data_IF_821645489230
#
_entry.id   IF_821645489230
#
_cell.length_a   1.000
_cell.length_b   1.000
_cell.length_c   1.000
_cell.angle_alpha   90.00
_cell.angle_beta   90.00
_cell.angle_gamma   90.00
#
_symmetry.space_group_name_H-M   'P 1'
#
loop_
_entity.id
_entity.type
_entity.pdbx_description
1 polymer ?
#
# COMPACT_ATOMS: atom_id res chain seq x y z
N UNK A 1 -2.79 -33.30 -45.45
CA UNK A 1 -1.89 -34.96 -45.58
C UNK A 1 -0.60 -34.64 -45.68
N UNK A 2 0.13 -35.20 -45.19
CA UNK A 2 1.51 -34.66 -44.93
C UNK A 2 2.26 -33.35 -44.99
N UNK A 3 2.78 -32.75 -43.46
CA UNK A 3 3.58 -33.40 -42.57
C UNK A 3 5.31 -33.29 -43.14
N UNK A 4 6.38 -33.33 -42.82
CA UNK A 4 6.40 -33.28 -40.63
C UNK A 4 7.99 -32.53 -40.87
N UNK A 5 8.18 -31.89 -40.06
CA UNK A 5 9.43 -31.37 -39.41
C UNK A 5 10.01 -30.34 -39.03
N UNK A 6 9.92 -30.13 -37.52
CA UNK A 6 10.67 -30.70 -35.87
C UNK A 6 11.92 -29.72 -35.93
N UNK A 7 12.00 -29.05 -34.55
CA UNK A 7 13.01 -29.24 -33.81
C UNK A 7 14.47 -28.39 -34.23
N UNK A 8 14.64 -27.23 -33.23
CA UNK A 8 16.09 -27.12 -32.74
C UNK A 8 15.71 -25.36 -32.43
N UNK A 9 15.47 -24.91 -30.86
CA UNK A 9 15.78 -23.73 -30.71
C UNK A 9 14.91 -23.88 -28.70
N UNK A 10 15.58 -25.02 -28.14
CA UNK A 10 16.22 -25.18 -26.69
C UNK A 10 17.04 -24.83 -26.46
N UNK A 11 17.00 -24.15 -25.10
CA UNK A 11 18.07 -23.74 -24.16
C UNK A 11 18.85 -22.44 -24.47
N UNK A 12 18.28 -21.38 -23.82
CA UNK A 12 19.29 -20.27 -23.18
C UNK A 12 18.37 -18.68 -22.98
N UNK A 13 17.62 -19.18 -21.72
CA UNK A 13 16.45 -17.64 -21.29
C UNK A 13 15.56 -18.16 -19.79
N UNK A 14 15.53 -19.10 -19.78
CA UNK A 14 15.11 -18.77 -18.14
C UNK A 14 15.93 -17.77 -17.32
N UNK A 15 16.01 -16.82 -17.52
CA UNK A 15 15.97 -16.11 -16.60
C UNK A 15 15.80 -16.21 -15.31
N UNK A 16 16.50 -16.02 -13.98
CA UNK A 16 16.13 -16.26 -12.76
C UNK A 16 14.97 -15.55 -12.39
N UNK A 17 13.71 -15.91 -12.68
CA UNK A 17 12.89 -15.31 -11.65
C UNK A 17 12.93 -15.28 -10.64
N UNK A 18 12.80 -14.60 -9.56
CA UNK A 18 12.88 -14.23 -8.10
C UNK A 18 11.82 -15.18 -7.56
N UNK A 19 11.43 -16.59 -7.21
CA UNK A 19 10.41 -16.96 -6.49
C UNK A 19 9.95 -15.83 -5.30
N UNK A 20 8.67 -15.10 -5.13
CA UNK A 20 8.31 -14.50 -3.82
C UNK A 20 8.81 -15.86 -2.94
N UNK A 21 10.03 -15.76 -2.45
CA UNK A 21 10.21 -16.86 -1.20
C UNK A 21 10.89 -16.20 -0.20
N UNK A 22 9.64 -15.43 0.91
CA UNK A 22 10.65 -15.07 2.08
C UNK A 22 10.56 -16.70 2.87
N UNK A 23 12.19 -16.62 2.93
CA UNK A 23 12.90 -17.84 3.79
C UNK A 23 13.35 -16.66 4.96
N UNK A 24 12.72 -16.90 6.17
CA UNK A 24 12.55 -16.66 7.18
C UNK A 24 12.84 -17.69 8.03
N UNK A 25 14.55 -17.92 8.72
CA UNK A 25 15.07 -18.60 9.82
C UNK A 25 14.50 -20.21 9.21
N UNK A 26 13.47 -20.58 9.72
CA UNK A 26 12.36 -21.87 9.98
C UNK A 26 11.53 -21.71 9.21
N UNK A 27 11.08 -20.92 8.13
CA UNK A 27 9.98 -20.76 7.22
C UNK A 27 10.41 -20.82 6.31
N UNK A 28 9.66 -21.82 4.90
CA UNK A 28 9.95 -21.61 3.51
C UNK A 28 8.64 -21.26 3.22
N UNK A 29 8.05 -20.05 2.53
CA UNK A 29 6.64 -19.10 2.80
C UNK A 29 6.70 -19.16 0.80
N UNK A 30 5.61 -19.50 0.14
CA UNK A 30 5.86 -19.19 -0.69
C UNK A 30 4.05 -18.79 -1.12
N UNK A 31 3.31 -18.30 -1.83
CA UNK A 31 2.03 -18.82 -2.51
C UNK A 31 1.54 -19.68 -2.90
N UNK A 32 0.73 -19.81 -2.16
CA UNK A 32 -0.51 -21.65 -1.77
C UNK A 32 -0.76 -21.78 -3.57
N UNK A 33 -0.57 -22.54 -4.06
CA UNK A 33 -1.15 -23.06 -5.67
C UNK A 33 -2.48 -22.82 -6.21
N UNK A 34 -3.20 -23.23 -4.34
CA UNK A 34 -4.65 -23.36 -5.15
C UNK A 34 -5.39 -21.72 -4.55
N UNK A 35 -4.77 -21.00 -4.43
CA UNK A 35 -4.42 -19.46 -4.13
C UNK A 35 -4.93 -18.72 -5.31
N UNK A 36 -5.35 -17.39 -5.33
CA UNK A 36 -5.58 -16.59 -6.08
C UNK A 36 -5.29 -15.35 -5.60
N UNK A 37 -4.04 -14.05 -5.57
CA UNK A 37 -4.00 -13.11 -4.85
C UNK A 37 -5.16 -12.26 -5.08
N UNK A 38 -5.94 -11.73 -4.58
CA UNK A 38 -6.70 -10.22 -4.70
C UNK A 38 -6.54 -8.86 -4.41
N UNK A 39 -6.32 -8.36 -5.48
CA UNK A 39 -5.61 -7.20 -5.12
C UNK A 39 -6.48 -6.34 -4.19
N UNK A 40 -6.17 -5.15 -3.22
CA UNK A 40 -6.52 -4.64 -2.26
C UNK A 40 -5.90 -3.23 -2.55
N UNK A 41 -4.92 -2.85 -3.05
CA UNK A 41 -4.12 -1.74 -3.18
C UNK A 41 -3.51 -1.72 -3.92
N UNK A 42 -2.50 -0.12 -3.98
CA UNK A 42 -1.14 0.21 -5.06
C UNK A 42 -0.47 1.10 -4.39
N UNK A 43 0.66 1.55 -4.57
CA UNK A 43 1.34 2.50 -4.60
C UNK A 43 2.21 2.69 -5.92
N UNK A 44 1.74 3.96 -6.23
CA UNK A 44 2.21 4.80 -7.74
C UNK A 44 3.55 4.56 -7.73
N UNK A 45 4.85 4.55 -8.91
CA UNK A 45 5.79 4.64 -9.05
C UNK A 45 6.19 6.34 -8.71
N UNK A 46 5.32 7.17 -9.06
CA UNK A 46 5.78 8.83 -9.26
C UNK A 46 6.60 8.93 -9.91
N UNK A 47 6.69 10.04 -9.97
CA UNK A 47 8.36 10.49 -10.76
C UNK A 47 9.69 10.06 -9.94
N UNK A 48 10.20 9.31 -10.92
CA UNK A 48 11.31 8.26 -9.69
C UNK A 48 11.47 7.87 -8.56
N UNK A 49 10.29 7.40 -8.28
CA UNK A 49 10.09 6.99 -6.37
C UNK A 49 10.23 8.11 -6.00
N UNK A 50 10.14 9.66 -6.62
CA UNK A 50 9.84 10.90 -5.47
C UNK A 50 8.48 10.93 -4.50
N UNK A 51 7.21 10.58 -4.95
CA UNK A 51 6.14 11.06 -4.92
C UNK A 51 5.30 10.28 -3.93
N UNK A 52 5.77 8.38 -3.26
CA UNK A 52 5.19 7.77 -2.50
C UNK A 52 5.52 8.37 -0.99
N UNK A 53 3.96 8.50 -0.33
CA UNK A 53 3.86 8.72 1.06
C UNK A 53 4.25 7.59 1.84
N UNK A 54 5.73 7.74 2.26
CA UNK A 54 6.00 6.51 2.96
C UNK A 54 5.41 6.31 4.62
N UNK A 55 6.08 4.99 4.99
CA UNK A 55 6.48 4.11 4.67
C UNK A 55 5.99 3.26 3.77
N UNK A 56 5.22 2.97 2.95
CA UNK A 56 4.46 3.23 1.88
C UNK A 56 5.65 2.32 0.57
N UNK A 57 6.23 1.76 0.11
CA UNK A 57 7.44 1.85 -1.02
C UNK A 57 6.59 1.97 -2.48
N UNK A 58 7.62 2.60 -2.98
CA UNK A 58 7.04 2.94 -4.49
C UNK A 58 6.62 1.45 -5.27
N UNK A 59 5.54 1.86 -6.09
CA UNK A 59 5.16 1.24 -6.80
C UNK A 59 4.81 -0.53 -6.01
N UNK A 60 4.70 -0.65 -5.18
CA UNK A 60 3.71 -1.36 -4.46
C UNK A 60 2.83 -1.84 -4.57
N UNK A 61 2.17 -3.18 -5.05
CA UNK A 61 0.91 -3.93 -4.97
C UNK A 61 0.91 -4.60 -3.79
N UNK A 62 -0.56 -4.30 -3.13
CA UNK A 62 -1.01 -5.13 -1.78
C UNK A 62 -1.96 -5.73 -2.28
N UNK A 63 -1.77 -6.61 -1.96
CA UNK A 63 -3.22 -8.23 -2.19
C UNK A 63 -3.30 -9.39 -0.35
N UNK A 64 -4.22 -9.71 -0.92
CA UNK A 64 -4.23 -11.12 0.11
C UNK A 64 -4.48 -12.70 -0.54
N UNK A 65 -3.94 -13.67 -0.04
CA UNK A 65 -3.78 -14.67 -0.51
C UNK A 65 -3.55 -16.14 0.64
N UNK A 66 -4.08 -17.53 0.72
CA UNK A 66 -3.37 -18.56 1.19
C UNK A 66 -2.00 -18.33 0.46
N UNK A 67 -0.88 -18.69 1.56
CA UNK A 67 0.34 -18.70 2.03
C UNK A 67 0.58 -20.40 1.95
N UNK A 68 1.13 -21.27 1.12
CA UNK A 68 2.10 -22.74 1.82
C UNK A 68 2.98 -21.89 2.51
N UNK A 69 3.71 -22.85 3.78
CA UNK A 69 4.67 -22.71 4.46
C UNK A 69 4.85 -24.14 4.88
N UNK A 70 6.31 -24.03 4.89
CA UNK A 70 7.18 -25.39 5.54
C UNK A 70 8.14 -24.45 6.41
N UNK A 71 7.54 -25.50 7.88
CA UNK A 71 8.93 -25.07 9.05
C UNK A 71 10.10 -25.94 8.59
N UNK A 72 11.38 -25.80 8.26
CA UNK A 72 12.74 -26.23 8.21
C UNK A 72 13.04 -26.64 9.38
N UNK A 73 12.62 -26.33 10.30
CA UNK A 73 13.36 -27.38 11.67
C UNK A 73 12.28 -28.25 11.84
N UNK A 74 11.21 -28.50 12.06
CA UNK A 74 9.93 -29.68 11.63
C UNK A 74 9.76 -30.26 10.88
N UNK A 75 9.88 -30.06 9.50
CA UNK A 75 9.27 -30.32 8.42
C UNK A 75 7.76 -30.16 8.50
N UNK A 76 7.16 -29.55 9.12
CA UNK A 76 5.65 -28.90 9.05
C UNK A 76 5.06 -28.47 7.86
N UNK A 77 4.37 -28.61 7.29
CA UNK A 77 3.80 -28.15 6.20
C UNK A 77 2.20 -27.66 6.20
N UNK A 78 2.24 -26.62 5.41
CA UNK A 78 0.83 -26.69 5.56
C UNK A 78 0.23 -25.09 5.02
N UNK A 79 -0.86 -24.18 5.26
CA UNK A 79 -1.30 -23.07 4.52
C UNK A 79 -1.50 -22.15 6.16
N UNK A 80 -1.31 -21.03 5.30
CA UNK A 80 -1.96 -19.50 6.35
C UNK A 80 -2.25 -18.40 5.32
N UNK A 81 -3.70 -17.91 5.97
CA UNK A 81 -3.89 -16.71 5.16
C UNK A 81 -3.09 -15.45 5.61
N UNK A 82 -2.59 -14.57 4.75
CA UNK A 82 -2.09 -13.55 4.60
C UNK A 82 -2.42 -12.50 3.55
N UNK A 83 -1.60 -11.22 4.72
CA UNK A 83 -1.99 -9.95 3.58
C UNK A 83 -0.41 -9.51 2.81
N UNK A 84 0.29 -9.40 1.65
CA UNK A 84 1.24 -9.55 1.41
C UNK A 84 1.61 -7.75 0.84
N UNK A 85 2.47 -6.72 0.34
CA UNK A 85 3.01 -6.06 -0.26
C UNK A 85 4.36 -6.77 -1.54
N UNK A 86 3.63 -6.52 -2.40
CA UNK A 86 5.50 -6.62 -3.85
C UNK A 86 5.56 -5.31 -4.19
N UNK A 87 6.80 -4.85 -4.02
CA UNK A 87 7.39 -3.83 -4.72
C UNK A 87 8.44 -3.97 -5.93
N UNK A 88 8.40 -2.87 -6.66
CA UNK A 88 9.88 -3.35 -7.69
C UNK A 88 10.18 -1.83 -7.87
N UNK A 89 11.51 -1.26 -7.71
CA UNK A 89 12.15 0.21 -7.72
C UNK A 89 12.82 0.18 -9.82
N UNK A 90 12.80 1.17 -9.91
CA UNK A 90 13.59 1.38 -11.36
C UNK A 90 15.37 1.18 -11.35
N UNK A 91 15.72 0.14 -10.29
CA UNK A 91 16.85 -0.16 -9.80
C UNK A 91 17.26 -1.54 -10.17
N UNK A 92 15.78 -2.17 -10.31
CA UNK A 92 15.62 -3.79 -10.52
C UNK A 92 15.79 -4.24 -8.67
N UNK A 93 15.50 -3.35 -8.04
CA UNK A 93 15.26 -3.77 -6.10
C UNK A 93 13.77 -4.47 -6.53
N UNK A 94 13.74 -5.78 -5.60
CA UNK A 94 12.26 -5.92 -5.75
C UNK A 94 12.06 -6.14 -3.58
N UNK A 95 10.74 -6.13 -3.32
CA UNK A 95 10.49 -6.07 -2.28
C UNK A 95 9.24 -7.28 -2.03
N UNK A 96 9.50 -8.21 -1.30
CA UNK A 96 7.93 -8.89 -0.58
C UNK A 96 8.26 -9.07 0.89
N UNK A 97 6.79 -7.89 1.10
CA UNK A 97 6.33 -8.74 2.44
C UNK A 97 5.21 -9.24 2.53
N UNK A 98 4.72 -10.05 3.99
CA UNK A 98 4.13 -10.97 4.26
C UNK A 98 3.79 -11.06 5.61
N UNK A 99 2.17 -10.74 5.96
CA UNK A 99 2.17 -10.56 7.50
C UNK A 99 0.80 -12.15 7.35
N UNK A 100 1.27 -12.32 8.30
CA UNK A 100 0.32 -13.85 8.17
C UNK A 100 -1.32 -13.16 9.82
N UNK A 101 -2.05 -13.42 8.82
CA UNK A 101 -3.32 -12.77 9.37
C UNK A 101 -4.50 -13.72 9.67
N UNK A 102 -5.24 -13.55 10.89
CA UNK A 102 -6.84 -14.45 11.37
C UNK A 102 -7.26 -14.91 10.10
N UNK A 103 -7.81 -16.09 10.03
CA UNK A 103 -8.39 -16.64 8.48
C UNK A 103 -9.82 -16.19 9.26
N UNK A 104 -10.05 -15.32 7.79
CA UNK A 104 -11.36 -14.99 7.66
C UNK A 104 -13.01 -15.72 7.94
N UNK A 105 -13.91 -14.97 8.56
CA UNK A 105 -14.64 -15.79 9.04
C UNK A 105 -15.93 -16.75 8.05
N UNK A 106 -16.11 -15.91 7.38
CA UNK A 106 -16.65 -15.88 5.69
C UNK A 106 -15.59 -15.76 4.47
N UNK A 107 -15.97 -17.64 3.95
CA UNK A 107 -15.48 -17.91 3.25
C UNK A 107 -15.11 -17.47 1.24
N UNK A 108 -13.72 -17.32 1.15
CA UNK A 108 -13.24 -18.43 0.23
C UNK A 108 -11.88 -18.89 0.79
N UNK A 109 -11.17 -18.56 1.49
CA UNK A 109 -9.81 -19.11 1.97
C UNK A 109 -10.77 -20.23 3.23
N UNK A 110 -11.10 -20.82 3.08
CA UNK A 110 -11.34 -22.66 4.15
C UNK A 110 -10.24 -23.07 3.71
N UNK A 111 -9.21 -23.48 4.34
CA UNK A 111 -7.58 -23.85 3.96
C UNK A 111 -6.32 -23.51 5.11
N UNK A 112 -6.56 -22.83 5.52
CA UNK A 112 -5.37 -22.67 6.72
C UNK A 112 -5.35 -23.72 7.94
N UNK A 113 -4.22 -23.77 7.68
CA UNK A 113 -3.71 -25.40 8.53
C UNK A 113 -2.79 -25.96 8.42
N UNK A 114 -2.70 -26.87 9.21
CA UNK A 114 -0.94 -27.70 9.44
C UNK A 114 -0.68 -27.47 11.00
N UNK A 115 0.45 -28.26 11.52
CA UNK A 115 1.06 -28.14 12.46
C UNK A 115 2.18 -27.12 12.29
N UNK A 116 2.48 -26.72 13.62
CA UNK A 116 3.62 -25.61 13.60
C UNK A 116 3.59 -24.31 12.59
N UNK A 117 2.08 -24.37 12.01
CA UNK A 117 1.86 -22.76 11.32
C UNK A 117 2.93 -21.58 12.16
N UNK A 118 3.08 -20.51 11.24
CA UNK A 118 3.45 -18.75 11.79
C UNK A 118 2.63 -19.03 12.41
N UNK A 119 2.57 -18.04 13.53
CA UNK A 119 1.64 -17.37 13.94
C UNK A 119 0.61 -16.23 13.54
N UNK A 120 -0.80 -15.94 13.79
CA UNK A 120 -0.68 -14.68 13.22
C UNK A 120 0.11 -13.49 14.20
N UNK A 121 0.38 -12.44 13.28
CA UNK A 121 1.06 -11.09 13.66
C UNK A 121 2.24 -11.34 13.14
N UNK A 122 3.07 -12.69 12.39
CA UNK A 122 4.56 -12.71 11.96
C UNK A 122 4.52 -12.18 10.58
N UNK A 123 5.25 -11.27 10.34
CA UNK A 123 5.95 -10.39 9.54
C UNK A 123 7.36 -11.28 8.78
N UNK A 124 7.24 -11.88 7.19
CA UNK A 124 7.84 -12.14 6.70
C UNK A 124 8.37 -10.93 5.37
N UNK A 125 10.03 -10.98 5.22
CA UNK A 125 10.52 -9.90 4.07
C UNK A 125 11.39 -10.81 3.21
N UNK A 126 11.07 -10.78 2.35
CA UNK A 126 12.55 -10.34 1.52
C UNK A 126 12.86 -9.27 0.35
N UNK A 127 13.67 -8.67 0.76
CA UNK A 127 14.74 -7.64 -0.30
C UNK A 127 15.53 -8.00 -1.30
N UNK A 128 15.14 -8.03 -2.34
CA UNK A 128 16.62 -8.53 -3.50
C UNK A 128 17.09 -7.08 -3.99
N UNK A 129 18.30 -7.08 -4.10
CA UNK A 129 18.89 -6.24 -4.60
C UNK A 129 19.91 -6.22 -6.17
N UNK A 130 18.90 -5.31 -6.78
CA UNK A 130 18.83 -5.76 -8.76
C UNK A 130 20.18 -6.23 -9.49
N UNK A 131 21.33 -5.65 -8.76
CA UNK A 131 22.34 -6.03 -8.96
C UNK A 131 23.36 -7.45 -8.72
N UNK A 132 22.32 -8.10 -8.29
CA UNK A 132 22.46 -9.57 -7.68
C UNK A 132 23.12 -9.39 -6.33
N UNK A 133 23.54 -8.04 -5.55
CA UNK A 133 24.32 -8.30 -4.22
C UNK A 133 24.00 -9.11 -3.68
N UNK A 134 22.54 -9.71 -3.71
CA UNK A 134 21.95 -10.65 -2.56
C UNK A 134 20.63 -10.31 -2.54
N UNK A 135 19.74 -10.80 -1.37
CA UNK A 135 18.98 -10.73 -1.08
C UNK A 135 18.82 -10.54 0.83
N UNK A 136 18.36 -9.62 1.38
CA UNK A 136 17.78 -9.39 3.00
C UNK A 136 16.84 -10.02 3.01
N UNK A 137 16.81 -11.05 4.22
CA UNK A 137 15.84 -11.94 4.27
C UNK A 137 15.19 -11.46 5.70
N UNK A 138 14.42 -11.30 6.26
CA UNK A 138 13.32 -10.91 7.47
C UNK A 138 12.69 -11.64 7.92
N UNK A 139 12.64 -11.58 9.10
CA UNK A 139 11.63 -12.43 9.92
C UNK A 139 11.20 -11.74 11.36
N UNK A 140 10.06 -11.39 11.77
CA UNK A 140 9.84 -11.35 13.00
C UNK A 140 8.33 -12.59 13.67
N UNK A 141 8.59 -13.17 14.28
CA UNK A 141 7.24 -14.41 14.77
C UNK A 141 7.24 -14.74 16.29
N UNK A 142 6.32 -14.13 16.44
CA UNK A 142 5.54 -13.76 17.82
C UNK A 142 5.61 -15.13 18.42
N UNK A 143 5.74 -15.10 20.09
CA UNK A 143 6.04 -16.39 20.41
C UNK A 143 4.66 -16.33 21.77
N UNK A 144 3.73 -15.83 21.35
CA UNK A 144 2.95 -15.65 22.23
C UNK A 144 2.54 -14.98 23.91
N UNK A 145 4.25 -14.48 24.06
CA UNK A 145 4.24 -13.89 25.44
C UNK A 145 4.89 -12.27 25.09
N UNK A 146 4.17 -11.86 24.19
CA UNK A 146 4.76 -10.55 23.71
C UNK A 146 5.38 -9.98 23.45
N UNK A 147 7.18 -11.02 22.98
CA UNK A 147 8.03 -10.78 22.35
C UNK A 147 7.62 -11.72 20.90
N UNK A 148 8.68 -11.51 19.71
CA UNK A 148 8.93 -11.94 18.54
C UNK A 148 10.30 -12.59 18.64
N UNK A 149 10.41 -13.83 18.33
CA UNK A 149 11.96 -13.89 18.00
C UNK A 149 12.07 -13.32 16.27
N UNK A 150 13.20 -12.51 16.42
CA UNK A 150 13.45 -11.59 14.93
C UNK A 150 14.83 -11.76 14.24
N UNK A 151 14.78 -12.12 13.37
CA UNK A 151 16.14 -12.65 12.90
C UNK A 151 15.90 -11.49 11.06
N UNK A 152 17.45 -11.31 10.50
CA UNK A 152 17.93 -10.27 9.65
C UNK A 152 18.92 -11.26 9.02
N UNK A 153 18.91 -11.50 8.14
CA UNK A 153 20.03 -12.43 6.96
C UNK A 153 20.20 -12.06 5.63
N UNK A 154 21.65 -11.40 5.17
CA UNK A 154 21.86 -11.26 3.62
C UNK A 154 22.72 -12.57 3.27
N UNK A 155 21.76 -13.47 1.80
CA UNK A 155 21.72 -13.98 1.47
C UNK A 155 22.55 -13.94 0.40
N UNK A 156 23.68 -14.56 0.16
CA UNK A 156 24.85 -13.84 -1.13
C UNK A 156 25.20 -15.16 -1.63
N UNK A 157 25.31 -14.88 -2.97
CA UNK A 157 26.50 -16.31 -3.93
C UNK A 157 27.60 -16.54 -2.95
N UNK A 158 28.05 -15.26 -1.72
CA UNK A 158 29.01 -16.05 -0.98
C UNK A 158 28.95 -16.28 0.53
N UNK A 159 28.04 -16.52 0.39
CA UNK A 159 27.70 -16.82 1.55
C UNK A 159 26.62 -16.04 2.55
N UNK A 160 26.23 -16.46 4.00
CA UNK A 160 24.68 -16.07 4.31
C UNK A 160 25.40 -14.98 5.67
N UNK A 161 24.94 -13.57 5.84
CA UNK A 161 25.77 -12.92 6.37
C UNK A 161 24.12 -12.35 7.71
N UNK A 162 24.20 -12.88 8.99
CA UNK A 162 23.31 -12.09 10.06
C UNK A 162 23.31 -10.68 10.53
N UNK A 163 22.45 -9.80 9.89
CA UNK A 163 22.64 -8.72 10.48
C UNK A 163 21.92 -8.62 11.46
N UNK A 164 22.54 -7.91 12.36
CA UNK A 164 22.00 -7.89 14.06
C UNK A 164 20.74 -6.66 13.88
N UNK A 165 19.64 -7.00 14.03
CA UNK A 165 18.53 -6.27 14.40
C UNK A 165 17.84 -6.50 15.73
N UNK A 166 16.76 -5.03 16.24
CA UNK A 166 16.20 -5.00 17.25
C UNK A 166 14.63 -5.13 16.76
N UNK A 167 14.68 -4.50 15.30
CA UNK A 167 13.40 -4.15 15.19
C UNK A 167 12.89 -5.60 15.02
N UNK A 168 11.26 -5.25 15.91
CA UNK A 168 10.22 -6.33 15.54
C UNK A 168 8.90 -5.64 15.17
N UNK A 169 8.75 -6.15 14.03
CA UNK A 169 7.73 -5.90 12.99
C UNK A 169 6.37 -6.53 13.24
N UNK A 170 6.89 -7.91 13.90
CA UNK A 170 5.21 -8.39 14.70
C UNK A 170 5.13 -7.54 16.23
N UNK A 171 5.68 -7.44 16.62
CA UNK A 171 5.23 -6.24 18.07
C UNK A 171 4.42 -5.00 16.82
N UNK A 172 3.75 -4.99 16.72
CA UNK A 172 2.94 -4.45 15.18
C UNK A 172 2.57 -3.42 16.31
N UNK A 173 2.06 -1.94 16.20
CA UNK A 173 1.69 -1.00 16.73
C UNK A 173 0.29 -1.26 17.52
N UNK A 174 0.39 -1.59 19.28
CA UNK A 174 -0.41 -1.63 19.81
C UNK A 174 -1.32 -0.38 20.01
N UNK A 175 -2.03 0.17 19.37
CA UNK A 175 -2.93 1.41 19.39
C UNK A 175 -2.39 2.38 20.15
N UNK A 176 -1.91 3.49 19.48
CA UNK A 176 -1.06 4.68 20.65
C UNK A 176 -1.95 5.19 20.02
N UNK A 177 -3.06 5.30 20.54
CA UNK A 177 -4.79 6.24 20.41
C UNK A 177 -4.02 7.17 21.83
N UNK A 178 -3.10 8.10 21.81
CA UNK A 178 -2.93 9.52 22.44
C UNK A 178 -3.84 10.48 21.80
N UNK A 179 -4.38 10.95 22.88
CA UNK A 179 -5.92 11.96 22.53
C UNK A 179 -5.37 12.97 21.63
N UNK A 180 -5.64 12.77 20.07
CA UNK A 180 -5.59 13.88 18.53
C UNK A 180 -6.14 15.07 19.46
N UNK A 181 -5.60 16.06 19.12
CA UNK A 181 -6.09 17.54 19.70
C UNK A 181 -6.56 18.16 18.30
N UNK A 182 -8.19 18.15 18.59
CA UNK A 182 -8.54 18.71 17.29
C UNK A 182 -9.02 20.33 17.46
N UNK A 183 -8.64 20.43 15.99
CA UNK A 183 -9.19 22.12 16.01
C UNK A 183 -10.42 23.05 16.77
N UNK A 184 -11.04 21.87 17.41
CA UNK A 184 -12.28 22.90 17.99
C UNK A 184 -12.23 22.05 19.48
N UNK A 185 -10.75 21.87 20.31
CA UNK A 185 -10.15 21.44 21.20
C UNK A 185 -10.87 20.24 21.72
N UNK A 186 -11.17 19.43 21.27
CA UNK A 186 -11.48 17.96 21.21
C UNK A 186 -10.46 16.76 21.31
N UNK A 187 -10.36 15.72 21.52
CA UNK A 187 -9.92 14.61 21.32
C UNK A 187 -10.63 12.98 20.84
N UNK A 188 -9.71 12.43 19.75
CA UNK A 188 -10.31 10.94 19.18
C UNK A 188 -9.57 9.78 20.16
N UNK A 189 -10.45 9.38 20.30
CA UNK A 189 -9.91 7.76 21.17
C UNK A 189 -10.37 6.72 20.22
N UNK A 190 -9.12 5.46 20.17
CA UNK A 190 -9.49 4.31 19.07
C UNK A 190 -10.23 3.26 20.51
N UNK A 191 -11.36 2.46 19.36
CA UNK A 191 -12.68 1.44 20.12
C UNK A 191 -11.49 0.46 19.59
N UNK A 192 -11.30 -0.77 20.30
CA UNK A 192 -10.96 -2.61 20.15
C UNK A 192 -9.34 -1.78 19.31
N UNK A 193 -9.23 -2.79 18.83
CA UNK A 193 -8.10 -3.05 18.02
C UNK A 193 -8.81 -2.77 16.70
N UNK A 194 -7.47 -2.59 15.98
CA UNK A 194 -7.61 -2.25 14.50
C UNK A 194 -7.66 -3.90 13.86
N UNK A 195 -8.01 -3.41 12.70
CA UNK A 195 -8.52 -4.93 12.57
C UNK A 195 -7.42 -4.17 10.94
N UNK A 196 -6.38 -4.99 10.44
CA UNK A 196 -5.24 -5.42 9.35
C UNK A 196 -6.30 -5.29 8.60
N UNK A 197 -5.82 -4.94 7.27
CA UNK A 197 -6.17 -5.28 5.80
C UNK A 197 -4.82 -5.31 4.76
N UNK A 198 -3.93 -4.90 5.33
CA UNK A 198 -2.95 -4.47 4.76
C UNK A 198 -1.61 -4.36 5.15
N UNK A 199 -0.20 -4.64 4.40
CA UNK A 199 0.91 -4.61 5.02
C UNK A 199 1.88 -3.81 4.39
N UNK A 200 2.56 -2.83 4.83
CA UNK A 200 3.90 -2.32 3.29
C UNK A 200 4.57 -1.84 4.45
N UNK A 201 6.17 -1.87 3.49
CA UNK A 201 7.33 -1.64 4.09
C UNK A 201 8.43 -2.14 3.74
N UNK A 202 9.54 -1.91 4.28
CA UNK A 202 10.97 -2.88 4.06
C UNK A 202 11.40 -3.15 5.60
N UNK A 203 11.35 -4.49 6.28
CA UNK A 203 11.59 -4.66 7.35
C UNK A 203 13.50 -4.67 6.61
N UNK A 204 14.46 -4.85 8.09
CA UNK A 204 13.90 -4.29 9.15
C UNK A 204 13.81 -2.49 9.46
N UNK A 205 13.72 -1.94 8.38
CA UNK A 205 13.43 -0.38 8.42
C UNK A 205 12.73 0.04 8.55
N UNK A 206 11.70 -0.15 8.28
CA UNK A 206 10.06 -0.37 8.78
C UNK A 206 8.49 -0.97 8.41
N UNK A 207 7.74 -1.14 8.99
CA UNK A 207 6.62 -1.03 8.79
C UNK A 207 5.42 -0.86 9.07
N UNK A 208 4.55 -1.01 8.17
CA UNK A 208 3.09 -0.41 7.82
C UNK A 208 1.66 -1.39 8.22
N UNK A 209 1.07 -1.17 9.33
CA UNK A 209 0.06 -1.94 8.87
C UNK A 209 -1.08 -0.98 8.88
N UNK A 210 -2.12 -1.13 7.69
CA UNK A 210 -2.93 -0.67 7.37
C UNK A 210 -4.21 -1.58 7.77
N UNK A 211 -5.07 -1.01 7.99
CA UNK A 211 -6.50 -1.30 8.26
C UNK A 211 -7.83 -0.79 8.95
N UNK A 212 -8.72 -0.83 9.39
CA UNK A 212 -9.51 -0.64 10.06
C UNK A 212 -10.48 -0.58 11.48
N UNK A 213 -10.79 0.93 11.94
CA UNK A 213 -10.54 0.82 13.04
C UNK A 213 -11.87 1.93 13.75
N UNK A 214 -12.51 1.66 14.66
CA UNK A 214 -13.77 2.69 14.89
C UNK A 214 -13.11 3.78 15.95
N UNK A 215 -13.41 4.88 16.11
CA UNK A 215 -12.98 6.46 17.07
C UNK A 215 -13.92 6.77 17.71
N UNK A 216 -14.23 7.25 19.16
CA UNK A 216 -14.74 7.54 20.08
C UNK A 216 -14.51 9.21 19.61
N UNK A 217 -15.13 10.08 19.54
CA UNK A 217 -14.87 11.79 19.33
C UNK A 217 -15.66 12.57 20.71
N UNK A 218 -14.34 13.06 21.31
CA UNK A 218 -14.86 13.85 22.82
C UNK A 218 -14.37 15.26 22.45
N UNK A 219 -15.07 16.37 23.40
CA UNK A 219 -15.35 17.35 23.10
C UNK A 219 -14.33 18.11 24.19
N UNK A 220 -14.37 19.26 24.32
CA UNK A 220 -12.97 19.65 25.55
C UNK A 220 -13.44 19.60 26.79
N UNK A 221 -14.24 19.38 26.81
CA UNK A 221 -15.05 19.33 28.35
C UNK A 221 -14.58 17.38 28.43
N UNK A 222 -14.09 16.59 27.86
CA UNK A 222 -14.26 15.18 27.93
C UNK A 222 -15.54 14.36 27.47
N UNK A 223 -16.35 14.93 26.74
CA UNK A 223 -17.58 14.79 26.68
C UNK A 223 -17.55 14.16 25.76
N UNK A 224 -18.29 12.26 25.21
CA UNK A 224 -18.69 12.54 24.23
C UNK A 224 -19.76 12.80 23.07
N UNK A 225 -19.12 13.39 21.83
CA UNK A 225 -19.54 13.66 21.02
C UNK A 225 -20.69 12.74 20.12
N UNK A 226 -19.82 11.59 19.41
CA UNK A 226 -20.16 10.53 18.65
C UNK A 226 -19.04 9.53 18.65
N UNK A 227 -19.30 8.73 17.99
CA UNK A 227 -18.34 7.56 17.23
C UNK A 227 -18.07 7.91 15.42
N UNK A 228 -17.33 7.87 14.77
CA UNK A 228 -16.54 7.58 13.31
C UNK A 228 -15.59 6.07 13.29
N UNK A 229 -15.95 6.26 11.61
CA UNK A 229 -15.37 4.58 11.03
C UNK A 229 -14.01 5.30 10.70
N UNK A 230 -13.26 4.64 10.10
CA UNK A 230 -12.11 5.00 10.06
C UNK A 230 -10.91 4.05 9.52
N UNK A 231 -10.16 4.22 8.01
CA UNK A 231 -8.55 3.34 8.17
C UNK A 231 -8.00 3.96 8.64
N UNK A 232 -6.77 3.39 9.42
CA UNK A 232 -5.70 4.13 9.75
C UNK A 232 -4.84 3.29 9.27
N UNK A 233 -3.55 3.40 9.58
CA UNK A 233 -1.98 2.56 9.06
C UNK A 233 -1.02 3.13 10.26
N UNK A 234 -0.66 2.18 10.94
CA UNK A 234 0.39 2.18 12.19
C UNK A 234 1.45 2.04 11.44
N UNK A 235 2.58 3.14 11.56
CA UNK A 235 3.93 2.36 11.17
C UNK A 235 4.85 2.65 12.22
N UNK A 236 6.08 1.43 12.31
CA UNK A 236 7.23 1.03 13.19
C UNK A 236 8.67 1.64 12.33
N UNK A 237 9.01 1.88 12.81
CA UNK A 237 10.82 2.07 11.87
C UNK A 237 11.69 1.79 13.12
N UNK A 238 13.01 1.09 12.70
CA UNK A 238 13.78 0.36 12.92
C UNK A 238 14.74 1.47 13.91
N UNK A 239 14.40 3.09 14.20
CA UNK A 239 15.13 3.64 14.97
C UNK A 239 13.91 3.64 16.07
N UNK A 240 12.96 2.86 16.27
CA UNK A 240 11.75 3.39 17.06
C UNK A 240 10.87 4.17 17.23
N UNK A 241 10.55 4.96 16.17
CA UNK A 241 9.38 5.94 15.82
C UNK A 241 8.17 5.35 15.79
N UNK A 242 6.91 5.68 15.93
CA UNK A 242 6.04 4.96 15.75
C UNK A 242 5.08 6.29 14.84
N UNK A 243 4.22 5.79 14.53
CA UNK A 243 3.17 6.87 13.55
C UNK A 243 2.03 6.01 13.60
N UNK A 244 0.79 6.82 13.48
CA UNK A 244 -0.49 6.53 13.23
C UNK A 244 -1.41 7.76 12.52
N UNK A 245 -1.64 7.77 11.07
CA UNK A 245 -2.14 7.88 9.96
C UNK A 245 -4.01 7.40 10.09
N UNK A 246 -4.61 8.50 10.43
CA UNK A 246 -6.14 8.00 10.64
C UNK A 246 -6.66 8.61 9.84
N UNK A 247 -7.72 8.20 9.25
CA UNK A 247 -8.46 9.07 7.64
C UNK A 247 -10.16 8.82 7.88
N UNK A 248 -11.02 9.47 8.33
CA UNK A 248 -12.29 9.76 8.66
C UNK A 248 -13.01 9.21 7.35
N UNK A 249 -13.67 7.90 7.57
CA UNK A 249 -14.42 7.66 6.31
C UNK A 249 -15.82 7.28 6.42
N UNK A 250 -16.48 6.98 7.65
CA UNK A 250 -17.92 7.87 7.77
C UNK A 250 -18.45 8.02 9.46
N UNK A 251 -19.92 8.96 9.06
CA UNK A 251 -20.20 9.28 10.51
C UNK A 251 -20.67 7.41 11.22
N UNK A 252 -21.06 7.31 12.41
CA UNK A 252 -21.09 5.92 12.70
C UNK A 252 -22.20 6.76 13.97
N UNK A 253 -22.19 7.22 14.76
CA UNK A 253 -23.23 8.44 15.77
C UNK A 253 -22.57 10.05 15.32
N UNK A 254 -23.49 10.50 15.92
CA UNK A 254 -23.25 12.50 15.82
C UNK A 254 -23.81 13.06 15.39
N UNK A 255 -23.26 14.46 15.33
CA UNK A 255 -24.06 15.41 14.04
C UNK A 255 -22.47 15.97 13.73
N UNK A 256 -22.85 15.70 12.30
CA UNK A 256 -21.13 16.44 11.43
C UNK A 256 -21.36 17.74 11.16
N UNK A 257 -20.31 18.63 12.02
CA UNK A 257 -19.69 19.60 12.05
C UNK A 257 -18.68 20.11 11.93
N UNK A 258 -18.30 21.80 12.39
CA UNK A 258 -17.19 22.01 12.56
C UNK A 258 -16.98 23.09 13.85
N UNK A 259 -18.08 22.69 14.85
CA UNK A 259 -18.16 22.91 16.45
C UNK A 259 -17.68 21.99 17.43
N UNK A 260 -17.48 22.55 18.44
CA UNK A 260 -17.07 21.74 19.76
C UNK A 260 -17.71 20.85 20.24
N UNK A 261 -18.89 20.47 19.58
CA UNK A 261 -20.56 19.42 19.82
C UNK A 261 -20.87 18.56 18.51
N UNK A 262 -19.84 18.88 17.22
CA UNK A 262 -19.69 17.93 16.33
C UNK A 262 -18.31 17.07 16.30
N UNK A 263 -18.58 15.72 15.58
CA UNK A 263 -17.87 14.91 14.89
C UNK A 263 -17.08 15.09 13.47
N UNK A 264 -16.22 15.15 13.30
CA UNK A 264 -15.19 15.32 12.05
C UNK A 264 -16.11 14.89 11.03
N UNK A 265 -15.95 15.31 9.92
CA UNK A 265 -17.09 15.25 8.39
C UNK A 265 -15.90 13.88 7.78
N UNK A 266 -16.30 12.66 6.98
CA UNK A 266 -15.53 12.09 6.19
C UNK A 266 -14.75 12.84 5.64
N UNK A 267 -13.21 12.22 5.43
CA UNK A 267 -12.15 12.96 4.83
C UNK A 267 -11.35 13.89 5.93
N UNK A 268 -11.61 14.06 7.23
CA UNK A 268 -10.73 14.39 8.26
C UNK A 268 -9.19 13.63 8.24
N UNK A 269 -8.20 14.07 8.22
CA UNK A 269 -7.38 13.16 8.32
C UNK A 269 -6.43 13.80 9.27
N UNK A 270 -6.10 12.54 10.09
CA UNK A 270 -5.44 12.92 11.79
C UNK A 270 -3.77 12.01 11.01
N UNK A 271 -2.76 12.58 12.26
CA UNK A 271 -1.44 11.63 12.70
C UNK A 271 -0.94 12.21 13.58
N UNK A 272 -0.20 10.96 13.93
CA UNK A 272 0.72 11.27 15.51
C UNK A 272 2.19 10.17 14.96
N UNK A 273 3.09 10.87 15.65
CA UNK A 273 4.10 10.51 15.15
C UNK A 273 4.83 11.02 17.34
N UNK A 274 5.07 9.57 17.64
CA UNK A 274 5.99 9.69 19.24
C UNK A 274 7.40 9.54 18.52
N UNK A 275 7.91 10.93 19.32
CA UNK A 275 9.29 10.90 18.95
C UNK A 275 9.84 10.55 20.28
N UNK A 276 10.38 9.55 20.91
CA UNK A 276 10.74 8.85 22.54
C UNK A 276 10.15 9.57 23.65
N UNK A 277 8.72 9.63 23.57
CA UNK A 277 8.49 10.40 24.58
C UNK A 277 7.54 12.10 24.40
N UNK A 278 7.72 12.48 23.02
CA UNK A 278 7.26 13.44 22.35
C UNK A 278 6.43 13.12 21.20
N UNK A 279 5.18 13.77 21.09
CA UNK A 279 4.21 13.38 19.93
C UNK A 279 3.97 14.74 19.09
N UNK A 280 4.22 14.61 18.18
CA UNK A 280 3.72 15.68 16.95
C UNK A 280 2.20 15.15 16.88
N UNK A 281 1.64 15.89 16.57
CA UNK A 281 0.17 15.60 16.18
C UNK A 281 -0.52 16.83 15.64
N UNK A 282 -0.71 15.99 14.27
CA UNK A 282 -1.48 16.69 13.16
C UNK A 282 -2.73 16.31 13.05
N UNK A 283 -3.58 17.15 12.41
CA UNK A 283 -5.23 17.15 12.32
C UNK A 283 -5.73 18.15 11.19
N UNK A 284 -5.94 17.67 9.98
CA UNK A 284 -7.12 18.39 9.07
C UNK A 284 -8.51 17.76 9.10
N UNK A 285 -8.99 19.06 9.53
CA UNK A 285 -10.50 18.65 9.56
C UNK A 285 -11.16 18.86 8.37
N UNK A 286 -12.11 18.19 8.10
CA UNK A 286 -12.96 19.02 6.14
C UNK A 286 -14.49 19.71 6.99
N UNK A 287 -14.41 20.71 6.29
CA UNK A 287 -15.39 21.84 7.31
C UNK A 287 -16.52 21.87 5.77
N UNK A 288 -17.63 22.53 5.66
CA UNK A 288 -17.92 23.70 4.21
C UNK A 288 -17.29 24.67 4.11
N UNK A 289 -16.33 25.49 5.14
CA UNK A 289 -16.02 26.38 5.03
C UNK A 289 -14.37 26.66 4.62
N UNK A 290 -13.83 25.19 4.69
CA UNK A 290 -12.60 25.33 3.95
C UNK A 290 -11.83 24.50 5.27
N UNK A 291 -10.77 23.07 4.89
CA UNK A 291 -10.38 22.77 5.62
C UNK A 291 -9.64 23.46 7.05
N UNK A 292 -9.44 22.30 7.73
CA UNK A 292 -8.66 23.69 9.48
C UNK A 292 -7.95 22.36 9.87
N UNK A 293 -6.51 22.78 9.65
CA UNK A 293 -5.27 22.09 9.75
C UNK A 293 -4.41 22.83 10.66
N UNK A 294 -4.24 21.52 11.99
CA UNK A 294 -3.57 22.19 12.73
C UNK A 294 -2.06 21.03 13.27
N UNK A 295 -0.75 21.66 13.35
CA UNK A 295 0.13 20.62 13.54
C UNK A 295 0.88 21.51 15.13
N UNK A 296 0.66 20.23 16.30
CA UNK A 296 1.10 20.50 17.68
C UNK A 296 2.51 19.61 17.62
N UNK A 297 3.00 19.97 18.46
CA UNK A 297 4.69 18.85 19.07
C UNK A 297 4.31 18.76 20.56
N UNK A 298 3.67 17.62 20.96
CA UNK A 298 3.40 17.93 22.28
C UNK A 298 4.74 17.36 23.24
N UNK A 299 5.10 17.35 24.24
CA UNK A 299 6.81 17.31 25.05
C UNK A 299 6.31 17.95 26.51
N UNK A 300 7.22 16.91 27.45
CA UNK A 300 7.25 17.30 29.09
C UNK A 300 7.61 18.75 29.53
N UNK A 301 8.11 19.68 28.53
CA UNK A 301 8.06 21.12 28.67
C UNK A 301 6.39 21.44 28.62
N UNK A 302 5.58 21.19 27.20
CA UNK A 302 4.20 21.90 27.18
C UNK A 302 3.82 21.29 25.49
N UNK A 303 3.01 21.85 24.88
CA UNK A 303 2.49 21.76 23.83
C UNK A 303 2.84 23.37 22.74
N UNK A 304 3.61 22.49 21.74
CA UNK A 304 4.17 23.55 20.98
C UNK A 304 3.41 23.78 19.72
N UNK A 305 2.74 24.59 19.00
CA UNK A 305 1.63 24.78 17.83
C UNK A 305 3.10 25.32 16.83
N UNK A 306 2.93 24.26 16.17
CA UNK A 306 3.92 23.98 14.16
C UNK A 306 3.10 24.69 13.24
N UNK A 307 3.66 26.05 13.28
CA UNK A 307 3.19 26.59 11.87
C UNK A 307 3.11 25.59 10.43
N UNK A 308 2.20 24.82 10.34
CA UNK A 308 2.15 24.20 8.49
C UNK A 308 1.21 25.23 7.81
N UNK A 309 1.10 24.43 6.42
CA UNK A 309 0.34 24.92 5.27
C UNK A 309 -0.53 23.72 4.42
N UNK A 310 0.58 22.55 5.26
CA UNK A 310 0.08 21.49 4.34
C UNK A 310 -1.39 21.19 5.05
N UNK A 311 -2.26 21.08 3.63
CA UNK A 311 -4.12 20.47 3.97
C UNK A 311 -3.91 18.84 3.29
N UNK A 312 -3.39 17.96 4.04
CA UNK A 312 -3.71 16.69 3.77
C UNK A 312 -5.09 16.46 2.75
N UNK A 313 -6.43 16.54 3.50
CA UNK A 313 -7.10 16.43 3.11
C UNK A 313 -7.61 16.95 1.35
N UNK A 314 -6.69 17.87 0.97
CA UNK A 314 -6.80 17.99 -0.82
C UNK A 314 -6.57 16.40 -1.51
N UNK A 315 -5.45 15.57 -0.60
CA UNK A 315 -5.82 14.30 -1.41
C UNK A 315 -6.50 13.95 -2.12
N UNK A 316 -7.47 13.64 -1.01
CA UNK A 316 -8.70 12.74 -1.76
C UNK A 316 -9.36 13.71 -2.90
N UNK A 317 -9.26 14.81 -3.72
CA UNK A 317 -9.90 15.71 -4.05
C UNK A 317 -9.01 15.34 -5.70
N UNK A 318 -8.14 15.34 -5.85
CA UNK A 318 -7.27 14.82 -6.61
C UNK A 318 -8.03 13.74 -7.78
N UNK A 319 -8.54 12.41 -7.80
CA UNK A 319 -9.50 11.41 -8.39
C UNK A 319 -10.56 12.12 -8.80
N UNK A 320 -11.06 13.28 -8.52
CA UNK A 320 -12.22 14.04 -8.68
C UNK A 320 -12.33 14.51 -10.09
N UNK A 321 -11.38 14.57 -11.01
CA UNK A 321 -11.42 15.52 -12.25
C UNK A 321 -10.91 14.48 -13.26
N UNK A 322 -11.67 14.66 -14.35
CA UNK A 322 -11.64 14.28 -15.63
C UNK A 322 -9.74 14.06 -16.12
N UNK A 323 -8.78 13.12 -16.39
CA UNK A 323 -7.49 13.27 -16.72
C UNK A 323 -7.95 12.38 -18.54
N UNK A 324 -6.91 13.09 -19.19
CA UNK A 324 -6.76 13.12 -20.50
C UNK A 324 -5.51 12.60 -21.04
N UNK A 325 -4.92 11.41 -21.83
CA UNK A 325 -3.53 10.34 -21.47
C UNK A 325 -3.46 11.03 -23.60
N UNK A 326 -2.40 10.67 -23.36
CA UNK A 326 -1.40 11.15 -24.75
C UNK A 326 -1.78 10.38 -25.40
N UNK A 327 -2.37 8.76 -25.55
CA UNK A 327 -2.78 7.95 -26.37
C UNK A 327 -3.84 8.38 -26.72
N UNK A 328 -4.97 9.21 -25.89
CA UNK A 328 -6.28 9.86 -26.80
C UNK A 328 -7.76 8.91 -25.75
N UNK A 329 -7.24 8.88 -24.59
CA UNK A 329 -8.05 7.93 -23.87
C UNK A 329 -8.17 9.10 -22.58
N UNK A 330 -9.72 9.17 -22.41
CA UNK A 330 -9.92 10.31 -20.98
C UNK A 330 -10.59 9.64 -19.79
N UNK A 331 -10.11 9.47 -19.08
CA UNK A 331 -11.11 9.16 -17.58
C UNK A 331 -11.93 10.15 -17.17
N UNK A 332 -13.06 9.52 -16.74
CA UNK A 332 -14.29 10.48 -15.67
C UNK A 332 -14.76 9.62 -15.05
N UNK A 333 -13.81 10.18 -13.18
CA UNK A 333 -14.68 9.62 -12.16
C UNK A 333 -16.06 9.85 -12.21
N UNK A 334 -17.16 8.79 -12.19
CA UNK A 334 -18.32 8.79 -12.09
C UNK A 334 -19.10 8.59 -10.46
N UNK A 335 -18.09 8.47 -9.31
CA UNK A 335 -18.33 7.93 -7.96
C UNK A 335 -17.49 9.20 -7.37
N UNK A 336 -17.02 9.13 -6.12
CA UNK A 336 -16.18 9.57 -5.42
C UNK A 336 -15.49 8.22 -4.79
N UNK A 337 -14.19 8.75 -4.62
CA UNK A 337 -13.50 7.16 -3.86
C UNK A 337 -14.05 6.97 -2.76
N UNK A 338 -13.96 5.47 -2.39
CA UNK A 338 -14.21 4.95 -1.25
C UNK A 338 -12.84 4.56 -0.89
N UNK A 339 -12.93 5.30 0.32
CA UNK A 339 -11.43 4.97 1.27
C UNK A 339 -11.29 3.66 1.42
N UNK A 340 -10.47 2.73 1.38
CA UNK A 340 -9.74 1.70 2.11
C UNK A 340 -8.42 1.59 2.41
N UNK A 341 -7.67 2.80 2.69
CA UNK A 341 -6.43 3.13 3.20
C UNK A 341 -5.94 4.59 3.23
N UNK A 342 -4.78 4.73 4.34
CA UNK A 342 -4.05 5.89 4.36
C UNK A 342 -2.51 5.26 4.48
N UNK A 343 -2.12 6.32 4.20
CA UNK A 343 -0.35 5.91 4.70
C UNK A 343 0.25 7.66 4.83
N UNK A 344 1.40 7.44 4.92
CA UNK A 344 2.45 9.15 4.67
C UNK A 344 2.44 9.22 6.14
N UNK A 345 2.93 10.61 6.17
CA UNK A 345 3.33 10.90 7.44
C UNK A 345 3.00 12.24 7.44
N UNK A 346 1.49 12.89 7.40
CA UNK A 346 0.85 14.29 7.72
C UNK A 346 1.50 14.85 8.89
N UNK A 347 1.82 16.04 9.07
CA UNK A 347 1.99 16.90 7.62
C UNK A 347 2.92 16.85 6.56
N UNK A 348 3.42 15.99 6.37
CA UNK A 348 4.73 15.83 5.18
C UNK A 348 4.41 15.15 4.08
N UNK A 349 3.58 14.45 4.03
CA UNK A 349 3.19 13.50 2.76
C UNK A 349 1.55 12.90 3.47
N UNK A 350 0.93 12.68 2.59
CA UNK A 350 -0.15 11.78 2.45
C UNK A 350 -0.58 10.90 1.51
N UNK A 351 -1.07 9.72 1.76
CA UNK A 351 -1.39 8.94 0.58
C UNK A 351 -2.69 8.34 1.13
N UNK A 352 -3.57 8.55 -0.03
CA UNK A 352 -5.62 7.91 0.18
C UNK A 352 -5.70 6.68 -0.47
N UNK A 353 -5.87 5.36 -0.45
CA UNK A 353 -6.11 4.77 -0.90
C UNK A 353 -7.98 4.37 -1.22
N UNK A 354 -8.48 4.26 -2.45
CA UNK A 354 -9.75 3.32 -2.57
C UNK A 354 -10.28 3.07 -3.70
N UNK A 355 -11.07 2.32 -3.92
CA UNK A 355 -11.91 2.33 -4.56
C UNK A 355 -13.02 3.37 -5.76
N UNK A 356 -12.42 3.24 -7.14
CA UNK A 356 -13.54 4.17 -7.83
C UNK A 356 -14.15 3.48 -8.98
N UNK A 357 -15.46 4.12 -9.72
CA UNK A 357 -15.99 3.64 -10.41
C UNK A 357 -15.39 4.66 -11.56
N UNK A 358 -14.77 4.52 -12.90
CA UNK A 358 -14.73 5.52 -14.12
C UNK A 358 -15.49 4.80 -15.17
N UNK A 359 -15.79 6.42 -16.22
CA UNK A 359 -16.35 6.43 -17.42
C UNK A 359 -15.12 6.30 -17.90
N UNK A 360 -14.55 5.88 -19.03
CA UNK A 360 -13.31 6.57 -20.02
C UNK A 360 -14.35 6.49 -21.77
N UNK A 361 -13.51 7.70 -22.54
CA UNK A 361 -13.58 8.02 -23.97
C UNK A 361 -12.38 7.46 -24.70
N UNK A 362 -11.93 6.80 -25.22
CA UNK A 362 -11.09 6.92 -26.57
C UNK A 362 -11.31 7.24 -27.96
N UNK A 363 -10.78 8.20 -28.19
CA UNK A 363 -10.85 8.83 -29.98
C UNK A 363 -11.17 7.58 -31.00
N UNK A 364 -10.86 6.70 -30.61
CA UNK A 364 -10.76 5.75 -31.85
C UNK A 364 -11.82 4.19 -30.96
N UNK A 365 -11.51 4.13 -30.01
CA UNK A 365 -11.97 2.27 -29.99
C UNK A 365 -13.45 2.64 -29.26
N UNK A 366 -13.91 3.89 -28.68
CA UNK A 366 -14.95 3.75 -27.53
C UNK A 366 -14.85 4.47 -26.84
N UNK A 367 -15.78 3.95 -26.13
CA UNK A 367 -16.34 4.30 -24.46
C UNK A 367 -17.07 3.33 -23.89
N UNK A 368 -16.33 3.73 -22.32
CA UNK A 368 -16.59 2.20 -21.46
C UNK A 368 -17.20 3.20 -20.08
N UNK A 369 -17.33 2.02 -19.35
CA UNK A 369 -16.63 1.96 -17.52
C UNK A 369 -15.74 1.18 -16.97
N UNK A 370 -14.70 1.19 -16.13
CA UNK A 370 -13.97 0.32 -15.22
C UNK A 370 -14.17 0.57 -14.07
N UNK A 371 -13.98 -0.45 -13.17
CA UNK A 371 -13.72 -0.11 -11.68
C UNK A 371 -12.23 0.09 -11.69
N UNK A 372 -11.20 0.86 -10.74
CA UNK A 372 -10.36 0.66 -10.39
C UNK A 372 -10.19 0.93 -8.78
N UNK A 373 -9.05 0.54 -8.37
CA UNK A 373 -8.14 0.53 -7.05
C UNK A 373 -7.19 1.87 -7.28
N UNK A 374 -7.31 2.81 -6.54
CA UNK A 374 -6.67 4.46 -6.97
C UNK A 374 -5.92 4.57 -5.74
N UNK A 375 -4.89 5.37 -5.69
CA UNK A 375 -4.31 6.14 -4.74
C UNK A 375 -3.27 7.36 -5.43
N UNK A 376 -4.00 8.16 -4.18
CA UNK A 376 -3.84 9.66 -4.46
C UNK A 376 -2.53 9.99 -3.33
N UNK A 377 -1.55 10.41 -3.98
CA UNK A 377 -0.48 11.06 -2.85
C UNK A 377 -0.25 12.98 -3.18
N UNK A 378 -0.21 13.33 -1.91
CA UNK A 378 0.14 14.45 -1.71
C UNK A 378 1.10 15.03 -0.76
N UNK A 379 2.16 15.88 -1.24
CA UNK A 379 3.40 16.13 -0.09
C UNK A 379 3.64 17.77 0.04
N UNK A 380 4.28 17.95 0.93
CA UNK A 380 4.89 19.18 1.42
C UNK A 380 4.80 20.46 0.68
N UNK A 381 5.76 19.93 -0.53
CA UNK A 381 5.57 20.64 -1.75
C UNK A 381 4.48 20.99 -2.79
N UNK A 382 3.43 20.31 -2.65
CA UNK A 382 2.30 20.33 -2.96
C UNK A 382 2.25 19.78 -4.44
N UNK A 383 3.10 18.77 -4.55
CA UNK A 383 3.28 17.82 -5.27
C UNK A 383 2.22 16.78 -5.19
N UNK A 384 1.59 16.19 -6.47
CA UNK A 384 0.45 15.54 -6.31
C UNK A 384 0.78 14.02 -7.37
N UNK A 385 0.15 12.60 -6.83
CA UNK A 385 0.09 11.94 -8.05
C UNK A 385 -1.36 11.29 -7.38
N UNK A 386 -1.74 10.71 -8.43
CA UNK A 386 -2.86 9.82 -8.78
C UNK A 386 -2.54 8.49 -9.79
N UNK A 387 -2.40 7.40 -8.67
CA UNK A 387 -2.16 5.94 -9.54
C UNK A 387 -3.52 5.07 -9.43
N UNK A 388 -3.73 4.75 -10.73
CA UNK A 388 -5.21 4.08 -11.14
C UNK A 388 -5.01 2.65 -11.40
N UNK A 389 -5.16 1.44 -10.56
CA UNK A 389 -4.99 -0.34 -11.05
C UNK A 389 -6.83 -0.04 -11.87
N UNK A 390 -6.60 -0.26 -13.32
CA UNK A 390 -7.63 -0.96 -13.83
C UNK A 390 -8.32 -2.39 -13.09
N UNK A 391 -9.59 -2.79 -11.87
CA UNK A 391 -9.97 -3.78 -11.59
C UNK A 391 -10.85 -4.87 -12.35
N UNK A 392 -11.32 -3.84 -13.13
CA UNK A 392 -13.34 -4.51 -13.77
C UNK A 392 -12.92 -3.40 -14.91
N UNK A 393 -13.35 -4.39 -15.92
CA UNK A 393 -14.01 -3.47 -17.51
C UNK A 393 -14.48 -3.81 -17.96
N UNK A 394 -16.00 -2.65 -18.30
CA UNK A 394 -16.82 -3.55 -19.44
C UNK A 394 -16.34 -3.78 -20.91
N UNK A 395 -15.00 -3.23 -20.95
CA UNK A 395 -14.55 -3.88 -22.10
C UNK A 395 -13.25 -3.82 -22.36
N UNK A 396 -12.73 -5.56 -21.40
CA UNK A 396 -11.04 -5.76 -21.68
C UNK A 396 -10.64 -5.96 -22.69
N UNK A 397 -10.86 -5.44 -23.95
CA UNK A 397 -10.37 -5.80 -25.18
C UNK A 397 -10.04 -4.58 -25.33
N UNK A 398 -10.50 -3.32 -25.17
CA UNK A 398 -10.15 -1.97 -25.05
C UNK A 398 -9.20 -1.19 -23.92
N UNK A 399 -9.76 -1.73 -22.55
CA UNK A 399 -8.82 -1.15 -21.53
C UNK A 399 -9.03 -2.13 -20.22
N UNK A 400 -8.20 -3.59 -20.70
CA UNK A 400 -7.59 -4.98 -20.12
C UNK A 400 -7.74 -4.73 -18.79
N UNK A 401 -8.10 -5.36 -17.62
CA UNK A 401 -7.99 -5.47 -16.23
C UNK A 401 -6.48 -5.76 -15.96
N UNK A 402 -5.79 -5.17 -14.86
CA UNK A 402 -4.45 -4.92 -14.68
C UNK A 402 -3.37 -3.96 -15.26
N UNK A 403 -4.26 -3.22 -16.51
CA UNK A 403 -3.99 -1.85 -16.78
C UNK A 403 -4.03 -0.98 -15.86
N UNK A 404 -2.40 -0.58 -15.63
CA UNK A 404 -2.17 0.96 -14.62
C UNK A 404 -2.33 2.10 -15.17
N UNK A 405 -2.48 3.33 -14.70
CA UNK A 405 -1.96 4.65 -15.25
C UNK A 405 -1.52 5.36 -13.96
N UNK A 406 -0.82 6.39 -14.04
CA UNK A 406 -0.37 7.30 -13.14
C UNK A 406 -0.32 8.88 -13.98
N UNK A 407 -0.47 9.82 -13.11
CA UNK A 407 -0.50 10.75 -12.74
C UNK A 407 0.38 11.78 -12.01
N UNK A 408 1.34 12.12 -12.04
CA UNK A 408 2.00 13.39 -11.49
C UNK A 408 2.21 14.61 -11.74
N UNK A 409 1.35 15.39 -11.06
CA UNK A 409 1.77 16.95 -10.83
C UNK A 409 2.50 17.62 -10.16
N UNK A 410 3.17 18.64 -10.91
CA UNK A 410 4.17 18.71 -10.75
C UNK A 410 3.88 20.31 -9.95
N UNK A 411 2.60 20.90 -10.54
CA UNK A 411 2.08 22.29 -10.51
C UNK A 411 2.46 22.86 -11.70
N UNK A 412 2.14 24.12 -12.02
CA UNK A 412 2.30 25.15 -12.60
C UNK A 412 2.48 24.60 -14.59
N UNK A 413 1.56 23.76 -14.64
CA UNK A 413 1.51 23.50 -15.99
C UNK A 413 2.22 22.19 -16.16
N UNK A 414 2.61 21.40 -15.58
CA UNK A 414 3.69 20.62 -15.63
C UNK A 414 2.97 19.21 -15.24
N UNK A 415 3.08 18.19 -16.03
CA UNK A 415 2.36 16.78 -15.36
C UNK A 415 3.02 15.74 -15.95
N UNK A 416 3.37 14.62 -15.66
CA UNK A 416 4.01 13.72 -16.09
C UNK A 416 2.30 12.80 -16.24
N UNK A 417 2.58 11.84 -16.84
CA UNK A 417 1.21 10.95 -17.48
C UNK A 417 1.89 9.59 -18.10
N UNK A 418 1.59 9.11 -17.16
CA UNK A 418 2.15 7.23 -17.35
C UNK A 418 0.90 6.40 -18.18
N UNK A 419 1.00 5.30 -19.11
CA UNK A 419 0.32 4.74 -18.75
C UNK A 419 0.86 3.21 -19.15
N UNK A 420 -0.07 2.16 -18.88
CA UNK A 420 0.82 0.93 -19.02
C UNK A 420 -0.55 0.03 -19.28
N UNK A 421 -0.74 -0.36 -20.72
CA UNK A 421 -1.72 -1.36 -21.08
C UNK A 421 -1.63 -2.57 -21.18
N UNK A 422 -2.49 -3.00 -20.37
CA UNK A 422 -1.99 -4.85 -20.41
C UNK A 422 -2.18 -5.64 -21.31
N UNK A 423 -1.50 -6.35 -21.35
CA UNK A 423 -2.15 -7.39 -23.00
C UNK A 423 -2.13 -8.96 -22.51
N UNK A 424 -2.84 -9.56 -22.67
CA UNK A 424 -3.35 -11.01 -22.42
C UNK A 424 -2.08 -11.45 -23.09
N UNK A 425 -1.54 -11.33 -24.38
CA UNK A 425 -0.58 -12.49 -25.06
C UNK A 425 0.28 -12.18 -25.88
N UNK A 426 0.39 -10.59 -25.44
CA UNK A 426 1.34 -9.61 -26.41
C UNK A 426 2.23 -8.81 -25.63
N UNK A 427 3.39 -8.09 -25.76
CA UNK A 427 3.65 -6.71 -25.14
C UNK A 427 2.87 -5.52 -25.04
N UNK A 428 3.09 -5.00 -23.25
CA UNK A 428 1.95 -4.08 -22.70
C UNK A 428 2.69 -2.83 -23.69
N UNK A 429 1.32 -1.80 -23.80
CA UNK A 429 1.38 -0.75 -24.26
C UNK A 429 2.07 0.30 -23.26
N UNK A 430 2.82 0.92 -23.25
CA UNK A 430 3.72 1.61 -22.19
C UNK A 430 4.01 2.84 -22.85
N UNK A 431 3.69 3.84 -22.39
CA UNK A 431 3.92 5.47 -22.83
C UNK A 431 3.78 6.19 -21.12
N UNK A 432 4.92 7.35 -21.48
CA UNK A 432 5.06 8.17 -20.47
C UNK A 432 5.05 9.48 -21.01
N UNK A 433 4.60 10.13 -20.87
CA UNK A 433 4.27 11.82 -21.50
C UNK A 433 4.35 13.37 -20.39
N UNK A 434 5.24 13.80 -20.34
CA UNK A 434 5.47 15.02 -19.92
C UNK A 434 4.98 16.47 -20.58
N UNK A 435 3.80 16.56 -19.86
CA UNK A 435 2.87 17.70 -20.30
C UNK A 435 3.85 18.90 -19.69
N UNK A 436 4.17 20.04 -20.70
CA UNK A 436 4.54 21.12 -20.18
C UNK A 436 3.59 22.20 -20.68
N UNK A 437 3.80 23.80 -20.33
CA UNK A 437 3.18 25.33 -20.96
C UNK A 437 3.76 25.50 -22.30
N UNK A 438 5.01 24.61 -22.57
CA UNK A 438 5.83 24.94 -24.08
C UNK A 438 5.23 23.40 -24.73
N UNK A 439 4.54 22.57 -24.65
CA UNK A 439 4.11 21.72 -25.26
C UNK A 439 4.64 20.04 -24.73
N UNK A 440 3.85 19.58 -25.33
CA UNK A 440 3.90 17.88 -24.58
C UNK A 440 5.19 17.18 -25.51
N UNK A 441 6.25 16.27 -23.99
CA UNK A 441 7.27 15.81 -24.37
C UNK A 441 7.14 14.34 -24.11
N UNK A 442 7.48 13.48 -24.90
CA UNK A 442 7.06 11.41 -24.77
C UNK A 442 8.36 11.67 -24.21
N UNK A 443 8.69 11.15 -23.25
CA UNK A 443 9.80 10.10 -22.84
C UNK A 443 10.08 8.51 -22.37
N UNK A 444 10.95 8.55 -22.94
CA UNK A 444 10.70 6.66 -22.48
C UNK A 444 10.51 6.59 -20.97
N UNK A 445 9.18 5.22 -21.21
CA UNK A 445 8.59 4.77 -20.04
C UNK A 445 10.20 4.21 -18.86
N UNK A 446 9.76 4.77 -17.64
CA UNK A 446 10.83 4.10 -16.63
C UNK A 446 10.63 2.48 -16.36
N UNK A 447 9.10 2.15 -16.40
CA UNK A 447 9.11 0.70 -16.12
C UNK A 447 7.95 0.06 -16.61
N UNK A 448 7.39 -0.96 -16.60
CA UNK A 448 6.21 -1.82 -16.76
C UNK A 448 5.39 -2.34 -15.68
N UNK A 449 4.68 -1.43 -15.46
CA UNK A 449 3.80 -1.72 -14.13
C UNK A 449 3.14 -2.52 -14.08
N UNK A 450 2.15 -3.16 -15.23
CA UNK A 450 1.32 -3.97 -15.79
C UNK A 450 1.90 -5.26 -16.13
N UNK A 451 3.66 -5.23 -15.20
CA UNK A 451 4.01 -6.76 -16.16
C UNK A 451 3.60 -7.38 -14.79
N UNK A 452 3.02 -8.76 -15.11
CA UNK A 452 2.85 -9.55 -13.69
C UNK A 452 1.60 -9.77 -13.57
N UNK A 453 0.47 -8.49 -13.35
CA UNK A 453 -0.57 -8.19 -13.14
C UNK A 453 -1.89 -9.08 -13.90
N UNK A 454 -1.18 -9.17 -15.12
CA UNK A 454 -2.39 -10.15 -16.11
C UNK A 454 -2.33 -11.56 -15.91
N UNK A 455 -1.35 -12.15 -15.42
CA UNK A 455 -1.56 -13.29 -15.63
C UNK A 455 -1.18 -13.53 -13.29
N UNK A 456 -2.34 -13.63 -12.70
CA UNK A 456 -2.28 -14.61 -11.61
C UNK A 456 -0.42 -14.48 -11.33
N UNK A 457 -0.26 -13.63 -10.31
CA UNK A 457 1.59 -13.47 -10.67
C UNK A 457 2.66 -14.31 -10.67
N UNK A 458 1.55 -15.84 -10.00
CA UNK A 458 2.47 -16.71 -9.77
C UNK A 458 1.84 -18.35 -10.54
N UNK A 459 1.14 -18.24 -11.52
CA UNK A 459 0.28 -19.42 -12.40
C UNK A 459 1.30 -20.06 -13.05
N UNK A 460 2.77 -19.76 -13.63
CA UNK A 460 4.19 -19.94 -14.07
C UNK A 460 4.72 -21.23 -13.60
N UNK A 461 4.33 -21.50 -12.15
CA UNK A 461 5.26 -22.49 -11.51
C UNK A 461 4.19 -23.34 -10.89
N UNK A 462 3.62 -24.19 -11.64
CA UNK A 462 3.16 -25.74 -11.89
C UNK A 462 4.09 -26.47 -12.36
N UNK A 463 5.06 -26.09 -12.78
CA UNK A 463 6.06 -26.74 -13.56
C UNK A 463 7.41 -27.18 -12.89
N UNK A 464 7.60 -27.58 -11.49
CA UNK A 464 9.08 -27.81 -11.68
C UNK A 464 9.41 -29.21 -10.97
N UNK A 465 9.45 -30.00 -12.34
CA UNK A 465 10.28 -30.81 -11.85
C UNK A 465 11.39 -31.29 -11.34
N UNK A 466 11.39 -32.16 -10.09
CA UNK A 466 12.10 -32.67 -9.51
C UNK A 466 13.70 -32.59 -10.27
N UNK A 467 14.97 -32.41 -9.74
CA UNK A 467 16.04 -32.58 -9.78
C UNK A 467 16.10 -34.87 -9.35
#
# INVERSE_FOLDING_TARGET
>A
MRNIGAAAGGLLGLALLPLAVANADNYIILPDATSVETITGLYGHGFDGADTAPPAVTGSIQGEQLFSYTDTTTNATGTFYGFESVSNDGLGDINTEVYVAPTPETGYYSGAGGTDAPPVGSVFDSYSYGNGAGTSVYSAIPDGHGTATVTDTLVSSTGNVSAPTTFDAADGPAVYAAPVIIGNSGTMQAIGSQTVTSISGIPPLTAALQGTQDFSFFNSAGTLVGTVGTVDTTTSDGAGTFTEAVLVTNDLSGTVGATGADIPAAGSIYNTIDFYGSDNIYSDIVTPSGNHFTDTLQTSMGTFIIPVAFDAAKAETISNSPVSFSNGMTFTPTDALNFTGINGLPPVDVGIQGGQDFSFTDGTLGSGTFTADVTNTLDDFNDQTEAILVTQSSDPAVLPVGSEFEIVNFGYGFESLYSDIASAGGQNVITETLVTPLGDISLPPPFDAAAGLFSDMFSVFAGGGAL
#
